data_IF_919061927605
#
_entry.id   IF_919061927605
#
_cell.length_a   1.000
_cell.length_b   1.000
_cell.length_c   1.000
_cell.angle_alpha   90.00
_cell.angle_beta   90.00
_cell.angle_gamma   90.00
#
_symmetry.space_group_name_H-M   'P 1'
#
loop_
_entity.id
_entity.type
_entity.pdbx_description
1 polymer ?
#
# COMPACT_ATOMS: atom_id res chain seq x y z
N UNK A 1 17.39 -5.63 88.82
CA UNK A 1 18.17 -6.34 87.50
C UNK A 1 17.61 -6.44 86.88
N UNK A 2 17.45 -5.30 85.57
CA UNK A 2 16.28 -5.11 84.63
C UNK A 2 17.00 -5.31 83.27
N UNK A 3 16.61 -6.54 83.02
CA UNK A 3 17.43 -7.15 81.67
C UNK A 3 16.55 -5.84 80.35
N UNK A 4 17.23 -5.23 80.00
CA UNK A 4 16.48 -4.83 78.48
C UNK A 4 16.44 -5.16 77.11
N UNK A 5 15.67 -6.16 76.39
CA UNK A 5 16.32 -6.75 75.08
C UNK A 5 15.74 -5.71 74.08
N UNK A 6 16.90 -4.98 72.78
CA UNK A 6 16.48 -4.22 71.95
C UNK A 6 15.52 -5.20 70.95
N UNK A 7 14.52 -4.95 70.45
CA UNK A 7 14.40 -5.06 69.27
C UNK A 7 14.36 -4.74 68.09
N UNK A 8 15.04 -5.42 67.63
CA UNK A 8 15.88 -4.76 66.16
C UNK A 8 14.09 -5.00 65.01
N UNK A 9 13.72 -3.88 64.61
CA UNK A 9 12.88 -3.63 63.54
C UNK A 9 13.54 -3.84 61.86
N UNK A 10 13.29 -4.83 62.23
CA UNK A 10 13.95 -5.39 60.42
C UNK A 10 12.68 -4.60 59.39
N UNK A 11 13.19 -3.35 58.46
CA UNK A 11 12.69 -3.18 57.64
C UNK A 11 12.51 -4.12 56.63
N UNK A 12 12.32 -4.45 55.96
CA UNK A 12 11.84 -5.72 54.71
C UNK A 12 11.01 -4.43 53.59
N UNK A 13 12.18 -4.10 52.83
CA UNK A 13 11.91 -3.06 51.69
C UNK A 13 11.70 -4.20 50.54
N UNK A 14 9.88 -4.20 50.16
CA UNK A 14 9.66 -5.26 49.17
C UNK A 14 10.29 -4.37 48.12
N UNK A 15 10.78 -4.69 47.11
CA UNK A 15 11.06 -3.77 45.99
C UNK A 15 10.09 -4.12 45.18
N UNK A 16 9.35 -3.28 45.07
CA UNK A 16 8.31 -3.80 43.81
C UNK A 16 8.78 -3.62 42.61
N UNK A 17 8.76 -4.68 41.59
CA UNK A 17 9.36 -4.86 40.60
C UNK A 17 8.17 -3.77 39.70
N UNK A 18 8.34 -2.75 38.94
CA UNK A 18 7.46 -2.03 38.75
C UNK A 18 7.42 -2.86 36.96
N UNK A 19 6.21 -3.66 36.39
CA UNK A 19 6.00 -4.40 35.31
C UNK A 19 6.39 -2.95 34.51
N UNK A 20 7.42 -2.86 33.38
CA UNK A 20 7.69 -1.64 32.51
C UNK A 20 6.28 -2.59 31.54
N UNK A 21 5.21 -0.90 31.58
CA UNK A 21 3.90 -1.50 31.02
C UNK A 21 4.52 -1.03 29.37
N UNK A 22 3.69 -2.05 28.66
CA UNK A 22 3.66 -2.22 27.29
C UNK A 22 2.92 -0.89 26.16
N UNK A 23 3.48 -0.15 25.65
CA UNK A 23 3.00 0.94 25.21
C UNK A 23 2.80 0.85 23.75
N UNK A 24 1.90 1.95 22.73
CA UNK A 24 1.25 1.03 21.34
C UNK A 24 1.87 2.71 20.69
N UNK A 25 2.63 2.34 19.69
CA UNK A 25 3.22 3.55 18.77
C UNK A 25 2.43 3.57 17.47
N UNK A 26 2.12 4.58 16.86
CA UNK A 26 1.91 4.90 15.52
C UNK A 26 2.61 5.47 14.51
N UNK A 27 2.87 5.08 13.75
CA UNK A 27 4.11 5.73 12.47
C UNK A 27 3.40 5.41 11.50
N UNK A 28 3.45 6.67 10.04
CA UNK A 28 2.93 7.22 9.04
C UNK A 28 4.28 6.51 8.58
N UNK A 29 4.26 5.50 7.03
CA UNK A 29 5.24 5.35 6.69
C UNK A 29 5.48 5.37 5.09
N UNK A 30 6.66 6.22 4.98
CA UNK A 30 6.99 6.50 3.19
C UNK A 30 7.90 5.28 2.58
N UNK A 31 7.04 5.42 1.36
CA UNK A 31 7.66 3.97 0.61
C UNK A 31 6.84 3.12 0.87
N UNK A 32 6.24 2.56 1.37
CA UNK A 32 5.48 1.25 0.78
C UNK A 32 4.46 1.61 0.28
N UNK A 33 5.03 1.05 -0.83
CA UNK A 33 3.95 1.02 -2.16
C UNK A 33 4.04 -0.15 -2.96
N UNK A 34 4.18 -1.24 -2.46
CA UNK A 34 4.00 -2.97 -2.54
C UNK A 34 3.05 -3.63 -1.44
N UNK A 35 2.61 -4.82 -1.41
CA UNK A 35 2.22 -5.54 -1.24
C UNK A 35 3.16 -6.34 -0.27
N UNK A 36 4.11 -6.73 -0.09
CA UNK A 36 5.31 -7.16 0.34
C UNK A 36 5.67 -6.29 1.40
N UNK A 37 5.84 -4.78 1.38
CA UNK A 37 6.59 -3.77 2.33
C UNK A 37 6.13 -3.94 3.48
N UNK A 38 4.81 -4.39 3.99
CA UNK A 38 4.36 -4.80 5.30
C UNK A 38 5.57 -6.23 6.24
N UNK A 39 5.60 -7.05 5.40
CA UNK A 39 6.10 -8.34 5.41
C UNK A 39 7.70 -7.75 5.68
N UNK A 40 8.12 -7.23 5.05
CA UNK A 40 9.87 -6.79 4.84
C UNK A 40 9.73 -5.98 6.32
N UNK A 41 8.89 -5.11 6.90
CA UNK A 41 8.79 -3.99 8.11
C UNK A 41 8.70 -4.67 9.10
N UNK A 42 7.73 -6.00 9.16
CA UNK A 42 7.89 -6.70 10.66
C UNK A 42 9.00 -7.46 10.66
N UNK A 43 9.80 -7.88 9.23
CA UNK A 43 11.05 -9.20 9.46
C UNK A 43 11.99 -8.14 10.37
N UNK A 44 12.06 -6.97 9.54
CA UNK A 44 13.07 -5.65 10.36
C UNK A 44 12.76 -5.80 12.04
N UNK A 45 11.07 -5.70 12.30
CA UNK A 45 11.06 -5.00 13.72
C UNK A 45 10.91 -6.25 14.30
N UNK A 46 10.77 -7.79 14.20
CA UNK A 46 11.29 -8.80 14.65
C UNK A 46 12.87 -8.62 15.38
N UNK A 47 13.36 -8.22 15.18
CA UNK A 47 14.86 -8.04 14.91
C UNK A 47 15.28 -7.04 16.46
N UNK A 48 14.14 -6.10 16.92
CA UNK A 48 14.09 -5.15 17.98
C UNK A 48 14.02 -5.99 19.19
N UNK A 49 15.13 -6.04 19.97
CA UNK A 49 14.31 -6.69 21.23
C UNK A 49 13.58 -5.76 22.41
N UNK A 50 12.68 -6.51 22.31
CA UNK A 50 11.17 -5.57 23.27
C UNK A 50 10.07 -5.44 22.15
N UNK A 51 10.29 -5.28 20.70
CA UNK A 51 8.85 -5.38 20.00
C UNK A 51 8.19 -6.19 20.17
N UNK A 52 6.63 -6.23 20.70
CA UNK A 52 5.94 -7.47 21.10
C UNK A 52 4.51 -7.61 19.97
N UNK A 53 4.41 -6.47 19.53
CA UNK A 53 3.26 -6.81 18.21
C UNK A 53 3.97 -5.78 17.01
N UNK A 54 3.66 -6.03 15.53
CA UNK A 54 3.46 -5.06 14.69
C UNK A 54 2.17 -5.07 13.96
N UNK A 55 1.60 -4.21 13.29
CA UNK A 55 0.47 -4.58 11.89
C UNK A 55 0.67 -2.86 11.13
N UNK A 56 0.83 -3.65 9.73
CA UNK A 56 0.67 -2.67 9.41
C UNK A 56 -0.30 -2.91 7.96
N UNK A 57 -0.87 -1.49 7.79
CA UNK A 57 -2.40 -1.23 7.13
C UNK A 57 -1.35 -0.23 5.97
N UNK A 58 -1.64 -1.34 4.67
CA UNK A 58 -1.18 -0.91 3.87
C UNK A 58 -2.03 0.42 3.00
N UNK A 59 -3.48 0.53 3.40
CA UNK A 59 -4.39 1.34 3.01
C UNK A 59 -4.34 2.85 3.48
N UNK A 60 -3.75 2.80 5.02
CA UNK A 60 -3.73 3.91 5.81
C UNK A 60 -2.00 4.41 5.33
N UNK A 61 -1.09 3.36 4.83
CA UNK A 61 0.32 3.68 5.01
C UNK A 61 0.46 3.53 6.35
N UNK A 62 0.37 2.98 7.65
CA UNK A 62 0.06 3.32 8.87
C UNK A 62 0.46 1.56 9.10
N UNK A 63 1.70 1.80 10.68
CA UNK A 63 2.44 0.90 11.20
C UNK A 63 2.44 1.01 12.93
N UNK A 64 1.44 0.13 13.48
CA UNK A 64 0.91 0.48 14.58
C UNK A 64 2.00 -0.55 15.16
N UNK A 65 2.50 -0.22 16.72
CA UNK A 65 3.66 -1.26 17.09
C UNK A 65 3.72 -1.36 18.42
N UNK A 66 3.36 -2.14 18.92
CA UNK A 66 3.43 -2.22 20.85
C UNK A 66 4.52 -2.84 21.10
N UNK A 67 5.32 -2.14 22.00
CA UNK A 67 6.62 -2.11 22.49
C UNK A 67 6.47 -1.97 23.98
N UNK A 68 7.73 -2.89 24.61
CA UNK A 68 8.02 -2.37 26.26
C UNK A 68 8.41 -1.08 26.11
N UNK A 69 8.71 -0.82 27.17
CA UNK A 69 8.50 1.06 27.68
C UNK A 69 10.44 1.18 27.01
N UNK A 70 10.76 0.44 27.58
CA UNK A 70 12.34 0.59 27.42
C UNK A 70 12.94 1.12 25.98
N UNK A 71 11.67 0.63 24.74
CA UNK A 71 12.22 0.86 23.71
C UNK A 71 11.63 1.53 22.83
N UNK A 72 12.78 2.51 22.26
CA UNK A 72 12.91 4.22 21.84
C UNK A 72 12.10 3.53 20.26
N UNK A 73 11.51 5.40 20.19
CA UNK A 73 10.89 5.45 18.52
C UNK A 73 11.50 4.94 17.15
N UNK A 74 13.00 5.58 17.82
CA UNK A 74 14.52 5.39 16.99
C UNK A 74 14.50 4.02 16.78
N UNK A 75 14.42 3.41 17.38
CA UNK A 75 14.77 2.12 17.23
C UNK A 75 14.00 1.32 16.18
N UNK A 76 12.20 2.09 16.29
CA UNK A 76 11.89 1.06 15.29
C UNK A 76 11.53 2.16 13.76
N UNK A 77 12.02 3.47 13.86
CA UNK A 77 12.43 4.21 13.01
C UNK A 77 13.93 3.44 12.29
N UNK A 78 14.61 3.34 12.71
CA UNK A 78 16.12 1.96 12.10
C UNK A 78 15.45 1.00 11.23
N UNK A 79 14.29 -0.01 12.50
CA UNK A 79 13.98 -1.42 11.24
C UNK A 79 13.42 -0.31 10.14
N UNK A 80 12.84 0.10 10.00
CA UNK A 80 11.45 0.70 8.95
C UNK A 80 12.52 0.76 7.86
N UNK A 81 13.90 1.59 8.32
CA UNK A 81 14.96 2.35 7.48
C UNK A 81 15.95 1.26 6.67
N UNK A 82 16.17 0.28 7.76
CA UNK A 82 16.03 -1.75 7.48
C UNK A 82 15.61 -2.01 6.22
N UNK A 83 14.36 -1.39 5.91
CA UNK A 83 13.21 -2.23 5.10
C UNK A 83 13.13 -1.54 4.08
N UNK A 84 14.04 -0.44 4.12
CA UNK A 84 14.01 0.37 2.57
C UNK A 84 13.22 1.77 2.79
N UNK A 85 12.21 1.72 3.80
CA UNK A 85 11.16 2.96 4.16
C UNK A 85 11.43 3.52 5.21
N UNK A 86 10.57 4.71 5.13
CA UNK A 86 10.76 5.72 6.33
C UNK A 86 9.41 6.11 7.06
N UNK A 87 9.61 5.72 8.34
CA UNK A 87 8.75 6.04 9.09
C UNK A 87 8.86 7.37 9.89
N UNK A 88 7.58 8.48 10.26
CA UNK A 88 7.48 9.15 10.97
C UNK A 88 6.36 9.29 12.12
N UNK A 89 6.37 9.48 13.27
CA UNK A 89 5.38 9.14 14.32
C UNK A 89 4.00 9.80 13.56
N UNK A 90 3.01 9.28 13.84
CA UNK A 90 1.81 9.74 13.87
C UNK A 90 0.92 8.96 13.11
N UNK A 91 0.05 9.12 12.54
CA UNK A 91 -1.50 8.17 11.91
C UNK A 91 -0.59 8.35 10.67
N UNK A 92 -1.44 7.42 9.82
CA UNK A 92 -0.81 7.19 8.21
C UNK A 92 -1.91 8.08 7.61
N UNK A 93 -1.60 8.55 6.51
CA UNK A 93 -2.36 9.59 5.71
C UNK A 93 -3.09 8.55 4.14
N UNK A 94 -2.48 7.50 3.86
CA UNK A 94 -3.07 6.80 3.05
C UNK A 94 -1.90 7.09 1.95
N UNK A 95 -2.17 7.09 0.58
CA UNK A 95 -1.56 7.25 -0.53
C UNK A 95 -0.52 8.58 -0.82
N UNK A 96 0.34 8.99 -0.85
CA UNK A 96 1.39 9.84 -0.36
C UNK A 96 1.19 10.96 -1.97
N UNK A 97 0.86 10.01 -3.04
CA UNK A 97 1.25 10.54 -4.34
C UNK A 97 -0.45 10.47 -4.69
N UNK A 98 -1.28 11.57 -4.98
CA UNK A 98 -2.87 11.73 -5.31
C UNK A 98 -3.27 11.62 -6.54
N UNK A 99 -4.11 10.55 -7.10
CA UNK A 99 -4.53 10.38 -8.70
C UNK A 99 -4.56 11.58 -9.42
N UNK A 100 -4.29 10.92 -10.52
CA UNK A 100 -4.05 12.32 -11.77
C UNK A 100 -5.74 12.99 -11.84
N UNK A 101 -5.66 14.16 -11.69
CA UNK A 101 -6.82 14.82 -12.52
C UNK A 101 -6.84 15.08 -14.01
N UNK A 102 -7.77 14.30 -14.74
CA UNK A 102 -7.61 14.26 -15.92
C UNK A 102 -8.56 15.44 -16.44
N UNK A 103 -8.39 16.24 -17.82
CA UNK A 103 -9.20 17.02 -18.71
C UNK A 103 -10.35 17.09 -18.85
N UNK A 104 -10.87 17.65 -18.73
CA UNK A 104 -12.97 18.04 -18.82
C UNK A 104 -12.74 17.50 -20.84
N UNK A 105 -13.69 16.82 -20.49
CA UNK A 105 -13.88 15.93 -21.72
C UNK A 105 -13.17 14.90 -22.26
N UNK A 106 -12.10 14.35 -21.26
CA UNK A 106 -11.61 12.68 -21.52
C UNK A 106 -12.29 11.60 -21.36
N UNK A 107 -12.28 10.84 -22.17
CA UNK A 107 -13.16 9.44 -22.31
C UNK A 107 -12.36 8.84 -21.47
N UNK A 108 -12.30 9.17 -19.81
CA UNK A 108 -12.28 8.53 -18.51
C UNK A 108 -13.15 8.33 -18.09
N UNK A 109 -13.43 6.80 -17.37
CA UNK A 109 -14.22 6.40 -16.42
C UNK A 109 -14.03 5.35 -15.32
N UNK A 110 -14.36 5.98 -14.43
CA UNK A 110 -13.69 4.49 -12.92
C UNK A 110 -15.39 3.51 -13.17
N UNK A 111 -14.79 2.62 -13.69
CA UNK A 111 -16.01 1.24 -13.28
C UNK A 111 -15.87 0.81 -12.11
N UNK A 112 -15.10 0.35 -11.17
CA UNK A 112 -15.33 -0.03 -9.59
C UNK A 112 -14.15 0.83 -9.09
N UNK A 113 -14.97 1.02 -7.44
CA UNK A 113 -13.97 1.88 -6.33
C UNK A 113 -13.95 0.72 -5.28
N UNK A 114 -14.37 -0.41 -5.44
CA UNK A 114 -14.61 -0.94 -4.24
C UNK A 114 -13.81 -2.47 -4.46
N UNK A 115 -13.20 -2.56 -5.82
CA UNK A 115 -12.94 -4.28 -6.14
C UNK A 115 -14.11 -4.88 -6.47
N UNK A 116 -15.19 -4.26 -6.50
CA UNK A 116 -16.21 -5.16 -7.62
C UNK A 116 -16.12 -5.54 -8.55
N UNK A 117 -16.61 -6.90 -8.90
CA UNK A 117 -16.12 -7.63 -10.38
C UNK A 117 -17.12 -6.85 -11.51
N UNK A 118 -16.61 -6.49 -12.36
CA UNK A 118 -17.20 -5.80 -13.80
C UNK A 118 -17.39 -6.50 -14.63
N UNK A 119 -17.04 -7.97 -14.94
CA UNK A 119 -17.60 -8.62 -15.87
C UNK A 119 -16.50 -8.54 -16.64
N UNK A 120 -16.56 -9.43 -17.67
CA UNK A 120 -15.38 -9.48 -19.36
C UNK A 120 -15.43 -7.98 -19.58
N UNK A 121 -13.71 -7.73 -19.44
CA UNK A 121 -13.50 -6.40 -19.97
C UNK A 121 -13.46 -6.26 -21.54
N UNK A 122 -13.58 -7.40 -22.33
CA UNK A 122 -14.22 -7.19 -23.77
C UNK A 122 -15.07 -6.59 -24.35
N UNK A 123 -16.37 -6.82 -23.16
CA UNK A 123 -17.72 -5.77 -23.49
C UNK A 123 -17.87 -4.71 -23.14
N UNK A 124 -16.95 -4.22 -22.45
CA UNK A 124 -16.30 -2.67 -21.75
C UNK A 124 -16.25 -1.96 -22.71
N UNK A 125 -15.20 -2.58 -23.66
CA UNK A 125 -14.94 -1.72 -24.55
C UNK A 125 -15.38 -0.68 -24.96
N UNK A 126 -14.58 0.94 -25.66
CA UNK A 126 -15.10 1.78 -26.33
C UNK A 126 -15.43 1.11 -27.75
N UNK A 127 -16.25 1.16 -28.46
CA UNK A 127 -16.23 1.10 -29.98
C UNK A 127 -15.53 1.93 -31.11
N UNK A 128 -14.33 1.88 -31.56
CA UNK A 128 -14.12 2.56 -32.68
C UNK A 128 -12.54 3.61 -31.66
N UNK A 129 -12.34 3.00 -30.34
CA UNK A 129 -11.14 3.72 -29.86
C UNK A 129 -10.19 2.40 -29.15
N UNK A 130 -9.18 2.66 -29.33
CA UNK A 130 -8.23 2.55 -28.13
C UNK A 130 -9.16 2.63 -26.66
N UNK A 131 -8.75 1.38 -26.00
CA UNK A 131 -9.42 1.12 -24.57
C UNK A 131 -8.18 0.71 -23.47
N UNK A 132 -8.28 1.45 -22.60
CA UNK A 132 -7.11 1.06 -21.77
C UNK A 132 -7.89 0.61 -20.33
N UNK A 133 -7.68 -0.74 -19.94
CA UNK A 133 -8.52 -0.62 -18.92
C UNK A 133 -7.09 -0.51 -17.50
N UNK A 134 -7.13 0.20 -16.40
CA UNK A 134 -5.97 0.78 -16.15
C UNK A 134 -6.50 0.25 -14.56
N UNK A 135 -5.81 -1.09 -14.42
CA UNK A 135 -6.04 -1.92 -12.72
C UNK A 135 -5.25 -1.11 -11.77
N UNK A 136 -5.72 -0.58 -10.91
CA UNK A 136 -4.82 -0.36 -9.71
C UNK A 136 -5.53 -0.35 -8.38
N UNK A 137 -4.46 0.25 -6.91
CA UNK A 137 -5.15 0.11 -5.82
C UNK A 137 -4.74 1.51 -5.36
N UNK A 138 -5.08 2.01 -4.25
CA UNK A 138 -5.06 3.32 -4.01
C UNK A 138 -3.44 3.38 -2.73
N UNK A 139 -3.34 2.62 -2.67
CA UNK A 139 -1.95 1.95 -1.70
C UNK A 139 -0.35 2.09 -2.91
N UNK A 140 -0.78 1.85 -4.17
CA UNK A 140 0.10 1.47 -5.06
C UNK A 140 0.90 2.51 -5.76
N UNK A 141 1.74 3.05 -5.05
CA UNK A 141 2.67 3.66 -5.90
C UNK A 141 3.10 3.82 -7.10
N UNK A 142 3.63 2.87 -7.90
CA UNK A 142 3.95 2.30 -9.36
C UNK A 142 2.51 2.97 -9.75
N UNK A 143 1.34 2.81 -9.66
CA UNK A 143 0.10 3.06 -10.53
C UNK A 143 0.02 4.59 -10.14
N UNK A 144 0.27 5.70 -9.98
CA UNK A 144 0.57 6.73 -9.54
C UNK A 144 1.40 7.46 -10.99
N UNK A 145 2.47 6.59 -11.00
CA UNK A 145 2.83 6.90 -12.46
C UNK A 145 2.10 6.86 -13.75
N UNK A 146 1.93 5.73 -14.36
CA UNK A 146 1.11 4.91 -14.84
C UNK A 146 0.02 5.70 -15.29
N UNK A 147 -0.92 6.54 -14.51
CA UNK A 147 -1.93 7.48 -13.90
C UNK A 147 -1.59 8.55 -14.76
N UNK A 148 -0.32 9.14 -14.30
CA UNK A 148 -0.09 10.34 -14.88
C UNK A 148 0.67 10.27 -16.48
N UNK A 149 0.62 9.22 -17.10
CA UNK A 149 1.38 8.81 -18.00
C UNK A 149 -0.04 8.81 -19.24
N UNK A 150 -1.23 8.01 -18.63
CA UNK A 150 -2.86 8.21 -19.12
C UNK A 150 -3.17 9.49 -19.02
N UNK A 151 -2.95 10.03 -18.51
CA UNK A 151 -3.68 11.66 -18.44
C UNK A 151 -2.78 12.44 -19.48
N UNK A 152 -1.90 12.39 -19.85
CA UNK A 152 -1.26 13.09 -20.69
C UNK A 152 -1.19 12.38 -22.27
N UNK A 153 -1.87 10.51 -22.36
CA UNK A 153 -1.85 10.55 -23.62
C UNK A 153 -3.66 10.44 -23.81
N UNK A 154 -4.22 10.83 -22.72
CA UNK A 154 -5.71 11.31 -23.27
C UNK A 154 -6.34 12.96 -23.58
N UNK A 155 -4.76 13.66 -23.39
CA UNK A 155 -5.29 14.26 -23.83
C UNK A 155 -4.63 14.66 -25.25
N UNK A 156 -3.28 14.28 -25.67
CA UNK A 156 -3.24 14.02 -26.88
C UNK A 156 -3.39 13.75 -27.76
N UNK A 157 -4.90 11.96 -27.57
CA UNK A 157 -5.68 11.40 -27.78
C UNK A 157 -6.40 11.56 -28.21
N UNK A 158 -7.62 11.75 -29.11
CA UNK A 158 -9.19 11.78 -28.91
C UNK A 158 -9.57 10.19 -28.98
N UNK A 159 -8.95 9.66 -29.88
CA UNK A 159 -9.37 7.98 -29.83
C UNK A 159 -8.86 6.85 -29.14
N UNK A 160 -8.31 7.28 -27.60
CA UNK A 160 -8.24 6.56 -26.31
C UNK A 160 -9.28 6.70 -25.55
N UNK A 161 -9.65 5.78 -24.58
CA UNK A 161 -10.34 5.79 -23.56
C UNK A 161 -10.24 5.10 -22.68
N UNK A 162 -9.72 6.10 -21.82
CA UNK A 162 -9.54 4.95 -20.49
C UNK A 162 -10.70 4.36 -19.25
N UNK A 163 -10.79 3.16 -18.82
CA UNK A 163 -11.89 2.60 -18.06
C UNK A 163 -11.17 2.20 -16.91
N UNK A 164 -10.62 3.26 -15.65
CA UNK A 164 -10.24 2.96 -14.32
C UNK A 164 -11.00 2.09 -13.56
N UNK A 165 -9.94 0.92 -12.77
CA UNK A 165 -10.55 -0.63 -11.87
C UNK A 165 -10.05 -0.25 -10.59
N UNK A 166 -10.50 0.01 -9.80
CA UNK A 166 -9.51 -0.21 -7.97
C UNK A 166 -9.69 -1.68 -7.84
N UNK A 167 -8.69 -2.11 -7.57
CA UNK A 167 -8.98 -3.43 -7.07
C UNK A 167 -8.50 -3.54 -5.84
N UNK A 168 -8.44 -2.47 -4.91
CA UNK A 168 -8.62 -2.71 -3.34
C UNK A 168 -7.18 -3.46 -3.02
N UNK A 169 -7.39 -5.04 -3.04
CA UNK A 169 -6.69 -5.40 -3.10
C UNK A 169 -6.56 -6.83 -4.05
N UNK A 170 -5.82 -8.04 -3.74
CA UNK A 170 -5.75 -9.18 -4.14
C UNK A 170 -6.45 -10.26 -3.99
N UNK A 171 -7.75 -10.25 -3.62
CA UNK A 171 -8.51 -11.11 -2.67
C UNK A 171 -10.09 -10.48 -2.78
N UNK A 172 -10.41 -9.39 -3.78
CA UNK A 172 -11.39 -8.77 -4.16
C UNK A 172 -12.18 -9.51 -4.84
N UNK A 173 -13.35 -9.52 -5.78
CA UNK A 173 -14.13 -10.01 -6.76
C UNK A 173 -13.49 -9.79 -8.10
N UNK A 174 -13.16 -8.27 -8.03
CA UNK A 174 -12.60 -8.05 -9.65
C UNK A 174 -10.74 -8.78 -9.38
N UNK A 175 -10.10 -8.86 -8.44
CA UNK A 175 -8.80 -9.38 -8.66
C UNK A 175 -8.95 -11.55 -8.88
N UNK A 176 -10.39 -11.82 -8.65
CA UNK A 176 -10.51 -13.22 -8.80
C UNK A 176 -10.79 -13.27 -10.22
N UNK A 177 -11.74 -11.96 -10.83
CA UNK A 177 -12.45 -11.81 -12.12
C UNK A 177 -11.03 -11.71 -13.14
N UNK A 178 -10.12 -11.33 -12.93
CA UNK A 178 -8.91 -10.77 -13.78
C UNK A 178 -7.77 -12.06 -13.76
N UNK A 179 -7.69 -12.68 -12.79
CA UNK A 179 -7.67 -14.27 -12.38
C UNK A 179 -6.24 -14.35 -12.81
N UNK A 180 -5.56 -15.25 -13.17
CA UNK A 180 -3.87 -15.87 -13.06
C UNK A 180 -3.20 -15.32 -13.58
N UNK A 181 -3.35 -14.15 -15.09
CA UNK A 181 -2.85 -13.10 -15.20
C UNK A 181 -2.58 -12.32 -14.69
N UNK A 182 -3.74 -11.85 -13.18
CA UNK A 182 -3.14 -10.72 -12.76
C UNK A 182 -2.13 -11.08 -11.34
N UNK A 183 -1.33 -10.81 -11.48
CA UNK A 183 -0.05 -11.11 -10.19
C UNK A 183 0.57 -9.80 -9.66
N UNK A 184 0.44 -8.66 -10.43
CA UNK A 184 1.09 -7.52 -10.04
C UNK A 184 0.37 -6.20 -10.23
N UNK A 185 0.80 -5.07 -9.76
CA UNK A 185 0.27 -3.53 -10.01
C UNK A 185 1.49 -2.62 -10.61
N UNK A 186 1.32 -1.65 -11.25
CA UNK A 186 -0.08 -1.50 -11.88
C UNK A 186 -0.08 -2.72 -13.42
N UNK A 187 -1.29 -3.20 -13.37
CA UNK A 187 -1.65 -3.96 -14.71
C UNK A 187 -2.61 -3.10 -15.57
N UNK A 188 -2.16 -2.93 -16.63
CA UNK A 188 -2.84 -2.37 -18.10
C UNK A 188 -3.56 -3.74 -18.58
N UNK A 189 -5.08 -3.49 -19.16
CA UNK A 189 -5.02 -4.32 -20.27
C UNK A 189 -5.69 -3.55 -21.34
N UNK A 190 -4.63 -3.31 -22.69
CA UNK A 190 -5.16 -2.75 -23.93
C UNK A 190 -5.68 -3.19 -24.65
N UNK A 191 -6.72 -2.73 -25.46
CA UNK A 191 -7.64 -3.12 -26.72
C UNK A 191 -7.11 -2.33 -27.74
N UNK A 192 -7.11 -2.29 -28.96
CA UNK A 192 -7.06 -1.73 -29.64
C UNK A 192 -8.55 -1.75 -30.58
N UNK A 193 -8.78 -0.71 -31.53
CA UNK A 193 -10.34 -0.36 -31.70
C UNK A 193 -10.83 -1.72 -32.61
N UNK A 194 -9.75 -2.66 -33.25
CA UNK A 194 -10.28 -3.77 -34.17
C UNK A 194 -10.23 -4.96 -33.10
N UNK A 195 -9.85 -4.68 -31.87
CA UNK A 195 -10.42 -5.89 -30.86
C UNK A 195 -9.04 -6.76 -30.32
N UNK A 196 -7.74 -6.17 -30.96
CA UNK A 196 -7.00 -7.22 -30.59
C UNK A 196 -5.94 -6.86 -28.53
N UNK A 197 -6.19 -7.52 -27.90
CA UNK A 197 -5.90 -7.09 -26.73
C UNK A 197 -4.00 -7.22 -26.09
N UNK A 198 -3.41 -6.80 -25.44
CA UNK A 198 -2.24 -6.79 -24.92
C UNK A 198 -2.41 -6.38 -23.37
N UNK A 199 -1.49 -7.14 -22.57
CA UNK A 199 -1.41 -7.00 -20.58
C UNK A 199 -0.31 -6.65 -20.72
N UNK A 200 -0.29 -5.69 -19.97
CA UNK A 200 0.89 -5.38 -19.55
C UNK A 200 1.29 -4.78 -18.11
N UNK A 201 2.22 -5.76 -17.45
CA UNK A 201 2.93 -5.63 -15.67
C UNK A 201 3.39 -4.58 -15.40
N UNK A 202 3.64 -3.67 -14.29
CA UNK A 202 4.33 -3.23 -14.39
C UNK A 202 4.20 -1.85 -14.95
N UNK A 203 5.38 -1.09 -14.74
CA UNK A 203 5.58 0.04 -15.28
C UNK A 203 6.30 0.32 -16.76
N UNK A 204 5.70 -0.47 -17.49
CA UNK A 204 6.15 -0.66 -19.14
C UNK A 204 5.55 0.08 -20.56
N UNK A 205 6.04 1.65 -20.12
CA UNK A 205 5.28 2.64 -21.22
C UNK A 205 5.93 2.39 -22.47
N UNK A 206 7.14 1.80 -22.92
CA UNK A 206 7.63 1.19 -24.58
C UNK A 206 6.48 -0.27 -24.95
N UNK A 207 5.97 -1.07 -23.88
CA UNK A 207 4.80 -1.67 -24.42
C UNK A 207 3.72 -1.38 -24.39
N UNK A 208 3.01 0.03 -23.77
CA UNK A 208 1.82 0.86 -23.88
C UNK A 208 2.05 1.49 -25.12
N UNK A 209 3.48 2.29 -25.53
CA UNK A 209 3.36 2.41 -26.54
C UNK A 209 3.21 1.98 -28.07
N UNK A 210 3.70 0.77 -27.93
CA UNK A 210 3.77 -0.02 -28.65
C UNK A 210 2.03 -0.82 -29.15
N UNK A 211 1.64 -0.76 -27.76
CA UNK A 211 0.29 -1.56 -27.93
C UNK A 211 -1.00 -0.46 -28.36
N UNK A 212 -0.77 1.01 -28.66
CA UNK A 212 -1.26 2.31 -28.76
C UNK A 212 -0.99 2.65 -29.88
N UNK A 213 0.22 2.05 -30.80
CA UNK A 213 0.85 2.57 -32.02
C UNK A 213 -0.27 1.47 -33.17
N UNK A 214 -1.05 0.95 -32.75
CA UNK A 214 -1.43 0.25 -33.67
C UNK A 214 -0.72 -0.77 -34.70
N UNK A 215 -1.22 -1.59 -35.32
CA UNK A 215 -0.94 -2.52 -36.13
C UNK A 215 0.38 -2.50 -37.24
#
# INVERSE_FOLDING_TARGET
MSLRVPVLLACVFAAASAAAADRTQVFSIQGADCGQCGDEIKDELKKVKGVKKAEFDIHKVELTVRLADAVRDEDVVAAVERAGMKAVLGPGQGSYLPMATYPEGSDVAVLTRDGSAVGTLDKLRVPGKYTVFDVYADWCGPCRTVDERLRELVQARKDLAVRKLNVVDFDTPLARELGARFETLPYLVVFTPSGKRTDIEGVAFDKLDRALAGP
#
